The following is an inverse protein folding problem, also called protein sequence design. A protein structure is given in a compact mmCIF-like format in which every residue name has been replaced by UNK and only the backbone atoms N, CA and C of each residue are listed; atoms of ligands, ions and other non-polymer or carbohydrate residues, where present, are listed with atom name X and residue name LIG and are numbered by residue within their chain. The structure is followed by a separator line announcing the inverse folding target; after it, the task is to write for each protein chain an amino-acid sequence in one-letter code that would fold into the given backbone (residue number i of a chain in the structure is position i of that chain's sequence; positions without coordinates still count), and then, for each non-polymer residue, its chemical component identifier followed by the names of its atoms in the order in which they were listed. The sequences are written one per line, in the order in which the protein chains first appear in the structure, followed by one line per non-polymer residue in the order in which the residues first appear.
data_IF_823109171787
#
_entry.id   IF_823109171787
#
_cell.length_a   1.000
_cell.length_b   1.000
_cell.length_c   1.000
_cell.angle_alpha   90.00
_cell.angle_beta   90.00
_cell.angle_gamma   90.00
#
_symmetry.space_group_name_H-M   'P 1'
#
loop_
_entity.id
_entity.type
_entity.pdbx_description
1 polymer ?
#
# COMPACT_ATOMS: atom_id res chain seq x y z
N UNK A 1 54.97 -21.46 -59.06
CA UNK A 1 53.83 -22.39 -58.12
C UNK A 1 54.61 -22.16 -57.00
N UNK A 2 53.89 -21.81 -56.16
CA UNK A 2 54.02 -22.63 -54.95
C UNK A 2 52.70 -21.58 -54.39
N UNK A 3 51.59 -22.08 -54.09
CA UNK A 3 50.54 -22.36 -53.51
C UNK A 3 50.80 -22.03 -51.89
N UNK A 4 50.86 -20.93 -51.11
CA UNK A 4 50.34 -20.99 -49.51
C UNK A 4 49.31 -21.54 -48.95
N UNK A 5 48.90 -22.94 -48.56
CA UNK A 5 48.23 -23.21 -48.11
C UNK A 5 47.17 -23.10 -46.60
N UNK A 6 46.91 -21.99 -46.72
CA UNK A 6 45.66 -21.24 -45.55
C UNK A 6 45.44 -22.51 -44.85
N UNK A 7 46.35 -23.07 -43.96
CA UNK A 7 46.09 -23.90 -42.78
C UNK A 7 44.72 -23.13 -41.96
N UNK A 8 43.55 -23.67 -42.01
CA UNK A 8 42.61 -23.22 -41.36
C UNK A 8 42.88 -23.78 -39.67
N UNK A 9 42.77 -22.83 -38.83
CA UNK A 9 43.37 -23.28 -37.49
C UNK A 9 42.18 -23.77 -36.74
N UNK A 10 42.05 -25.07 -37.04
CA UNK A 10 40.80 -26.30 -36.15
C UNK A 10 41.33 -26.45 -34.77
N UNK A 11 40.65 -25.66 -33.83
CA UNK A 11 40.46 -26.10 -32.13
C UNK A 11 41.02 -28.15 -32.49
N UNK A 12 41.03 -29.12 -33.06
CA UNK A 12 40.80 -30.51 -32.40
C UNK A 12 42.47 -30.43 -32.89
N UNK A 13 43.05 -29.51 -33.76
CA UNK A 13 44.78 -30.23 -33.90
C UNK A 13 45.64 -30.36 -33.25
N UNK A 14 46.52 -31.54 -33.15
CA UNK A 14 47.63 -31.62 -31.74
C UNK A 14 48.02 -30.64 -31.60
N UNK A 15 48.36 -29.65 -32.58
CA UNK A 15 49.30 -28.64 -32.44
C UNK A 15 48.45 -27.33 -31.04
N UNK A 16 47.04 -27.36 -31.33
CA UNK A 16 46.48 -26.71 -30.30
C UNK A 16 46.62 -27.70 -29.36
N UNK A 17 46.27 -28.21 -29.06
CA UNK A 17 46.75 -28.63 -27.39
C UNK A 17 47.99 -28.87 -26.87
N UNK A 18 48.88 -29.05 -27.48
CA UNK A 18 50.42 -28.60 -27.16
C UNK A 18 50.06 -27.09 -26.98
N UNK A 19 49.94 -26.38 -27.56
CA UNK A 19 50.11 -25.11 -27.29
C UNK A 19 49.13 -24.61 -26.45
N UNK A 20 48.14 -25.30 -25.72
CA UNK A 20 46.83 -25.31 -24.56
C UNK A 20 47.59 -25.47 -23.36
N UNK A 21 48.69 -26.34 -23.68
CA UNK A 21 49.37 -27.10 -22.44
C UNK A 21 50.72 -26.47 -21.85
N UNK A 22 51.43 -25.90 -23.13
CA UNK A 22 52.23 -24.51 -22.87
C UNK A 22 52.12 -23.16 -22.21
N UNK A 23 50.40 -22.99 -22.44
CA UNK A 23 50.49 -21.14 -21.95
C UNK A 23 49.26 -21.24 -21.08
N UNK A 24 48.71 -22.20 -20.65
CA UNK A 24 47.28 -22.14 -19.73
C UNK A 24 46.46 -21.11 -19.34
N UNK A 25 47.32 -20.19 -18.90
CA UNK A 25 46.71 -18.37 -18.61
C UNK A 25 46.09 -18.00 -19.78
N UNK A 26 46.79 -17.89 -21.16
CA UNK A 26 45.95 -17.86 -22.04
C UNK A 26 44.76 -17.81 -22.42
N UNK A 27 44.81 -19.80 -22.41
CA UNK A 27 43.65 -19.95 -23.02
C UNK A 27 42.24 -19.68 -21.60
N UNK A 28 42.78 -19.63 -20.21
CA UNK A 28 41.84 -18.79 -19.43
C UNK A 28 41.40 -17.62 -19.81
N UNK A 29 42.39 -16.84 -20.11
CA UNK A 29 41.85 -15.60 -20.29
C UNK A 29 40.84 -15.26 -21.65
N UNK A 30 41.26 -15.99 -22.58
CA UNK A 30 40.56 -16.06 -23.81
C UNK A 30 38.84 -16.71 -23.86
N UNK A 31 39.13 -17.62 -23.01
CA UNK A 31 37.53 -18.15 -22.21
C UNK A 31 36.89 -17.26 -21.85
N UNK A 32 37.51 -16.47 -20.37
CA UNK A 32 36.98 -15.26 -19.68
C UNK A 32 36.48 -13.85 -20.84
N UNK A 33 37.57 -13.76 -21.91
CA UNK A 33 37.14 -12.78 -22.80
C UNK A 33 35.32 -13.31 -23.66
N UNK A 34 35.70 -14.83 -24.67
CA UNK A 34 34.59 -15.08 -24.54
C UNK A 34 33.24 -15.05 -23.41
N UNK A 35 33.19 -15.22 -22.71
CA UNK A 35 32.61 -15.09 -21.69
C UNK A 35 32.01 -13.99 -21.41
N UNK A 36 32.74 -12.99 -21.82
CA UNK A 36 32.13 -11.55 -20.88
C UNK A 36 31.31 -11.05 -22.50
N UNK A 37 31.78 -11.30 -23.56
CA UNK A 37 31.46 -11.17 -24.79
C UNK A 37 29.88 -11.73 -24.91
N UNK A 38 29.70 -12.83 -24.42
CA UNK A 38 28.08 -13.42 -24.21
C UNK A 38 27.49 -12.88 -23.20
N UNK A 39 28.10 -12.28 -21.97
CA UNK A 39 26.98 -11.65 -21.44
C UNK A 39 27.17 -9.60 -22.08
N UNK A 40 27.86 -9.40 -22.75
CA UNK A 40 27.78 -8.02 -23.27
C UNK A 40 26.27 -8.38 -24.17
N UNK A 41 26.41 -9.63 -25.29
CA UNK A 41 25.30 -9.37 -25.64
C UNK A 41 24.32 -9.80 -24.94
N UNK A 42 24.04 -10.91 -23.86
CA UNK A 42 22.99 -10.67 -23.27
C UNK A 42 22.36 -9.42 -22.99
N UNK A 43 23.13 -8.67 -22.23
CA UNK A 43 22.81 -6.88 -21.91
C UNK A 43 22.10 -6.46 -22.68
N UNK A 44 22.65 -6.81 -24.27
CA UNK A 44 22.13 -5.53 -25.49
C UNK A 44 20.66 -6.55 -25.63
N UNK A 45 20.24 -7.70 -25.71
CA UNK A 45 19.22 -8.11 -26.00
C UNK A 45 18.07 -7.37 -24.44
N UNK A 46 18.58 -7.62 -23.15
CA UNK A 46 17.78 -7.17 -22.25
C UNK A 46 17.85 -6.07 -22.44
N UNK A 47 18.37 -5.00 -22.68
CA UNK A 47 18.18 -3.64 -22.90
C UNK A 47 17.44 -2.98 -23.78
N UNK A 48 17.44 -4.03 -24.97
CA UNK A 48 16.79 -3.55 -26.27
C UNK A 48 14.80 -4.11 -25.62
N UNK A 49 14.65 -5.34 -25.00
CA UNK A 49 13.06 -5.85 -24.65
C UNK A 49 12.96 -4.58 -23.81
N UNK A 50 13.60 -4.15 -22.90
CA UNK A 50 12.99 -2.95 -21.88
C UNK A 50 12.50 -1.95 -22.42
N UNK A 51 13.55 -1.88 -23.11
CA UNK A 51 12.61 -0.56 -24.39
C UNK A 51 11.46 -1.02 -25.05
N UNK A 52 11.53 -1.64 -25.44
CA UNK A 52 10.32 -2.34 -26.35
C UNK A 52 8.93 -2.12 -25.09
N UNK A 53 8.94 -2.70 -23.12
CA UNK A 53 8.19 -2.93 -22.83
C UNK A 53 8.12 -1.40 -22.28
N UNK A 54 8.88 -0.43 -22.14
CA UNK A 54 8.82 1.09 -21.73
C UNK A 54 7.74 1.60 -22.82
N UNK A 55 8.19 1.47 -24.57
CA UNK A 55 7.39 2.26 -25.26
C UNK A 55 6.01 1.42 -25.37
N UNK A 56 6.06 0.13 -24.91
CA UNK A 56 4.48 -0.22 -25.00
C UNK A 56 3.66 0.70 -23.93
N UNK A 57 4.43 0.29 -22.45
CA UNK A 57 3.77 1.49 -21.67
C UNK A 57 3.39 2.68 -21.57
N UNK A 58 4.07 3.25 -22.51
CA UNK A 58 3.81 4.99 -22.86
C UNK A 58 2.58 4.84 -23.81
N UNK A 59 2.34 4.09 -25.14
CA UNK A 59 1.27 4.11 -25.40
C UNK A 59 0.07 3.42 -24.89
N UNK A 60 0.06 2.35 -23.80
CA UNK A 60 -0.93 2.38 -23.24
C UNK A 60 -1.64 3.93 -22.10
N UNK A 61 -0.18 4.29 -21.91
CA UNK A 61 -0.56 5.47 -20.89
C UNK A 61 -0.90 6.71 -21.99
N UNK A 62 -0.96 7.04 -23.14
CA UNK A 62 -1.66 7.79 -23.87
C UNK A 62 -2.82 7.51 -24.49
N UNK A 63 -3.27 5.78 -24.68
CA UNK A 63 -4.49 5.17 -24.63
C UNK A 63 -5.61 5.96 -23.58
N UNK A 64 -4.94 5.75 -22.37
CA UNK A 64 -5.40 6.21 -20.83
C UNK A 64 -6.15 7.54 -21.66
N UNK A 65 -4.80 8.39 -21.34
CA UNK A 65 -5.21 9.53 -21.33
C UNK A 65 -5.93 10.28 -22.35
N UNK A 66 -5.96 9.22 -23.95
CA UNK A 66 -7.40 9.63 -24.93
C UNK A 66 -8.54 9.64 -24.52
N UNK A 67 -9.06 8.12 -23.32
CA UNK A 67 -10.26 7.68 -22.75
C UNK A 67 -10.68 8.61 -21.60
N UNK A 68 -9.70 9.22 -21.30
CA UNK A 68 -9.98 10.40 -19.99
C UNK A 68 -10.38 11.62 -20.41
N UNK A 69 -9.66 11.87 -21.91
CA UNK A 69 -10.68 13.16 -22.84
C UNK A 69 -11.92 12.99 -23.01
N UNK A 70 -12.54 11.69 -23.74
CA UNK A 70 -13.66 11.33 -24.24
C UNK A 70 -14.56 11.51 -23.17
N UNK A 71 -14.11 10.73 -21.80
CA UNK A 71 -15.10 10.61 -20.25
C UNK A 71 -15.58 12.06 -19.89
N UNK A 72 -14.86 13.14 -20.05
CA UNK A 72 -15.20 14.53 -20.05
C UNK A 72 -16.39 15.01 -21.16
N UNK A 73 -16.18 14.85 -22.59
CA UNK A 73 -17.28 15.30 -23.13
C UNK A 73 -18.36 14.43 -23.02
N UNK A 74 -18.46 13.14 -23.09
CA UNK A 74 -19.42 12.32 -22.38
C UNK A 74 -19.99 13.06 -20.92
N UNK A 75 -19.25 13.10 -19.89
CA UNK A 75 -20.34 13.94 -18.77
C UNK A 75 -20.87 15.11 -18.84
N UNK A 76 -20.39 15.94 -20.07
CA UNK A 76 -21.26 16.73 -20.24
C UNK A 76 -23.22 16.38 -21.52
N UNK A 77 -22.86 15.41 -21.76
CA UNK A 77 -23.68 14.81 -22.62
C UNK A 77 -24.79 13.75 -21.74
N UNK A 78 -24.56 13.15 -20.58
CA UNK A 78 -25.40 12.50 -19.69
C UNK A 78 -26.70 13.33 -19.63
N UNK A 79 -26.99 13.78 -20.18
CA UNK A 79 -28.45 14.43 -19.98
C UNK A 79 -29.33 12.49 -19.94
N UNK A 80 -29.93 12.51 -18.97
CA UNK A 80 -30.61 11.55 -18.61
C UNK A 80 -31.64 11.02 -19.63
N UNK A 81 -31.22 10.35 -20.69
CA UNK A 81 -32.10 9.56 -21.85
C UNK A 81 -32.34 8.08 -21.20
N UNK A 82 -33.54 8.25 -20.87
CA UNK A 82 -34.11 6.90 -20.18
C UNK A 82 -33.57 5.60 -21.27
N UNK A 83 -32.76 5.01 -20.57
CA UNK A 83 -32.52 3.79 -21.43
C UNK A 83 -33.79 3.37 -21.68
N UNK A 84 -33.96 2.12 -22.53
CA UNK A 84 -35.23 1.36 -22.98
C UNK A 84 -34.14 -0.14 -22.30
N UNK A 85 -34.74 0.09 -20.85
CA UNK A 85 -33.91 -1.28 -20.30
C UNK A 85 -34.97 -2.64 -21.13
N UNK A 86 -33.95 -3.19 -21.51
CA UNK A 86 -34.22 -4.93 -22.16
C UNK A 86 -36.26 -5.31 -21.23
N UNK A 87 -36.78 -5.76 -21.71
CA UNK A 87 -37.53 -6.96 -21.61
C UNK A 87 -37.37 -7.73 -19.92
N UNK A 88 -35.74 -7.70 -19.88
CA UNK A 88 -35.20 -8.99 -19.04
C UNK A 88 -34.44 -8.11 -17.71
N UNK A 89 -35.08 -6.27 -17.63
CA UNK A 89 -34.42 -6.40 -16.37
C UNK A 89 -35.52 -6.86 -15.30
N UNK A 90 -35.24 -6.49 -14.26
CA UNK A 90 -35.74 -6.74 -12.79
C UNK A 90 -36.87 -5.87 -12.70
N UNK A 91 -37.80 -5.91 -12.57
CA UNK A 91 -38.75 -7.39 -12.37
C UNK A 91 -38.85 -8.19 -13.30
N UNK A 92 -37.80 -9.40 -13.38
CA UNK A 92 -37.89 -10.40 -14.11
C UNK A 92 -39.25 -10.93 -14.40
N UNK A 93 -39.74 -11.77 -15.45
CA UNK A 93 -40.51 -12.56 -16.19
C UNK A 93 -41.87 -11.25 -16.18
N UNK A 94 -42.23 -11.01 -16.90
CA UNK A 94 -43.70 -9.63 -17.35
C UNK A 94 -44.69 -10.64 -18.06
N UNK A 95 -45.47 -10.79 -17.50
CA UNK A 95 -46.93 -11.20 -18.72
C UNK A 95 -46.98 -10.22 -20.21
N UNK A 96 -48.34 -10.89 -20.93
CA UNK A 96 -48.28 -10.11 -22.11
C UNK A 96 -48.60 -8.81 -22.28
N UNK A 97 -48.83 -8.17 -20.56
CA UNK A 97 -49.54 -7.23 -20.58
C UNK A 97 -48.11 -5.85 -20.35
N UNK A 98 -47.39 -6.92 -19.96
CA UNK A 98 -45.97 -6.30 -19.13
C UNK A 98 -45.89 -5.85 -17.57
N UNK A 99 -47.16 -6.64 -16.51
CA UNK A 99 -47.44 -6.48 -15.31
C UNK A 99 -46.36 -7.98 -14.91
N UNK A 100 -45.26 -7.85 -13.89
CA UNK A 100 -45.09 -8.61 -13.18
C UNK A 100 -45.65 -9.02 -11.99
N UNK A 101 -45.23 -10.53 -11.67
CA UNK A 101 -46.11 -11.07 -10.33
C UNK A 101 -46.10 -10.12 -9.04
N UNK A 102 -46.96 -10.01 -7.97
CA UNK A 102 -46.64 -9.39 -6.53
C UNK A 102 -45.51 -9.36 -5.95
N UNK A 103 -44.97 -8.83 -5.42
CA UNK A 103 -44.69 -9.41 -4.17
C UNK A 103 -44.97 -10.26 -3.38
N UNK A 104 -44.39 -11.46 -3.01
CA UNK A 104 -44.89 -12.27 -2.26
C UNK A 104 -45.05 -11.98 -0.87
N UNK A 105 -45.60 -12.52 0.62
CA UNK A 105 -45.74 -11.89 1.81
C UNK A 105 -44.54 -11.72 2.18
N UNK A 106 -43.54 -12.58 1.91
CA UNK A 106 -42.25 -12.46 2.17
C UNK A 106 -41.60 -11.22 2.14
N UNK A 107 -41.53 -11.37 0.56
CA UNK A 107 -40.91 -9.96 0.06
C UNK A 107 -41.34 -8.56 0.28
N UNK A 108 -42.83 -8.44 0.73
CA UNK A 108 -43.40 -7.26 0.81
C UNK A 108 -43.15 -6.99 2.97
N UNK A 109 -42.61 -8.04 3.46
CA UNK A 109 -42.07 -8.58 4.86
C UNK A 109 -40.54 -7.31 4.91
N UNK A 110 -39.90 -7.97 3.86
CA UNK A 110 -38.33 -7.45 3.82
C UNK A 110 -38.31 -6.52 3.29
N UNK A 111 -39.54 -5.57 2.64
CA UNK A 111 -38.97 -4.56 2.04
C UNK A 111 -39.74 -3.51 2.76
N UNK A 112 -40.84 -3.80 4.02
CA UNK A 112 -41.05 -3.38 4.60
C UNK A 112 -39.96 -2.84 5.95
N UNK A 113 -39.25 -4.23 6.55
CA UNK A 113 -38.50 -4.16 7.56
C UNK A 113 -37.13 -3.26 7.11
N UNK A 114 -36.87 -2.70 6.00
CA UNK A 114 -35.66 -1.01 5.34
C UNK A 114 -34.57 -1.67 6.08
N UNK A 115 -34.66 -2.73 6.75
CA UNK A 115 -32.78 -2.97 7.03
C UNK A 115 -33.39 -4.83 6.48
N UNK A 116 -31.91 -5.34 5.60
CA UNK A 116 -31.85 -6.51 5.59
C UNK A 116 -31.34 -7.44 6.75
N UNK A 117 -32.36 -8.52 6.89
CA UNK A 117 -32.07 -8.84 8.30
C UNK A 117 -30.97 -9.91 8.54
N UNK A 118 -30.21 -10.51 7.75
CA UNK A 118 -29.13 -10.67 7.62
C UNK A 118 -28.22 -9.87 7.79
N UNK A 119 -28.52 -8.04 7.59
CA UNK A 119 -27.09 -7.69 7.86
C UNK A 119 -26.79 -7.18 9.30
N UNK A 120 -25.66 -8.36 9.99
CA UNK A 120 -25.66 -8.29 11.74
C UNK A 120 -25.03 -6.77 11.85
N UNK A 121 -25.66 -6.20 12.62
CA UNK A 121 -24.98 -4.77 13.19
C UNK A 121 -23.86 -4.90 13.44
N UNK A 122 -22.69 -4.41 12.56
CA UNK A 122 -21.53 -4.20 13.62
C UNK A 122 -21.37 -4.09 14.85
N UNK A 123 -20.60 -5.01 15.47
CA UNK A 123 -20.28 -5.00 17.23
C UNK A 123 -19.91 -3.31 17.22
N UNK A 124 -20.22 -2.89 18.74
CA UNK A 124 -20.40 -1.58 18.74
C UNK A 124 -18.49 -1.60 19.47
N UNK A 125 -18.05 -0.82 19.28
CA UNK A 125 -16.82 -0.65 20.54
C UNK A 125 -16.49 -0.30 21.89
N UNK A 126 -15.96 -1.46 22.50
CA UNK A 126 -16.17 -1.25 24.05
C UNK A 126 -15.02 -0.18 24.56
N UNK A 127 -15.02 0.21 25.51
CA UNK A 127 -13.92 1.49 26.06
C UNK A 127 -12.53 0.37 26.14
N UNK A 128 -12.97 -0.96 26.76
CA UNK A 128 -11.75 -1.51 26.79
C UNK A 128 -11.00 -1.75 25.21
N UNK A 129 -11.56 -1.86 23.76
CA UNK A 129 -11.04 -2.19 22.89
C UNK A 129 -10.98 -0.79 22.40
N UNK A 130 -11.17 0.47 22.76
CA UNK A 130 -10.46 1.46 22.25
C UNK A 130 -9.46 2.02 23.11
N UNK A 131 -9.08 1.99 24.37
CA UNK A 131 -7.91 2.00 25.17
C UNK A 131 -7.00 0.67 24.36
N UNK A 132 -7.12 -0.18 24.37
CA UNK A 132 -6.60 -1.68 23.58
C UNK A 132 -5.76 -1.07 22.31
N UNK A 133 -6.30 -0.55 21.64
CA UNK A 133 -6.56 0.34 20.19
C UNK A 133 -5.31 1.26 20.61
N UNK A 134 -5.35 2.29 21.36
CA UNK A 134 -4.42 3.37 21.42
C UNK A 134 -3.17 3.03 21.66
N UNK A 135 -3.12 1.73 23.10
CA UNK A 135 -2.27 1.08 23.51
C UNK A 135 -0.99 0.60 22.08
N UNK A 136 -1.90 -0.46 21.67
CA UNK A 136 -1.39 -0.89 20.15
C UNK A 136 -0.56 -0.26 19.29
N UNK A 137 -1.43 0.68 18.79
CA UNK A 137 -0.96 1.37 17.74
C UNK A 137 0.50 1.88 18.72
N UNK A 138 0.42 2.77 19.85
CA UNK A 138 1.60 3.06 20.45
C UNK A 138 3.19 1.84 20.77
N UNK A 139 2.72 1.05 20.82
CA UNK A 139 3.53 -0.60 20.78
C UNK A 139 4.09 -0.54 19.57
N UNK A 140 3.10 -0.77 18.29
CA UNK A 140 3.76 -0.82 17.31
C UNK A 140 4.13 0.07 16.73
N UNK A 141 4.16 1.40 16.99
CA UNK A 141 5.38 2.50 16.61
C UNK A 141 6.47 2.67 17.37
N UNK A 142 6.48 2.02 18.41
CA UNK A 142 7.97 1.77 19.22
C UNK A 142 8.73 0.77 18.48
N UNK A 143 7.75 -0.40 18.52
CA UNK A 143 7.94 -1.95 17.57
C UNK A 143 9.17 -1.41 16.34
N UNK A 144 8.22 -0.24 15.51
CA UNK A 144 9.03 0.41 14.24
C UNK A 144 10.73 0.80 14.13
N UNK A 145 10.29 1.71 15.37
CA UNK A 145 11.89 2.47 15.73
C UNK A 145 12.77 1.23 16.67
N UNK A 146 11.85 0.52 17.02
CA UNK A 146 12.85 -0.47 17.98
C UNK A 146 13.77 -1.87 16.59
N UNK A 147 12.82 -1.95 15.54
CA UNK A 147 13.19 -2.76 14.19
C UNK A 147 14.17 -1.93 13.70
N UNK A 148 14.50 -0.82 13.35
CA UNK A 148 15.56 -0.12 13.01
C UNK A 148 16.64 -0.30 13.62
N UNK A 149 16.51 0.26 14.93
CA UNK A 149 17.77 -0.50 15.83
C UNK A 149 18.25 -1.60 16.19
N UNK A 150 17.13 -2.90 15.72
CA UNK A 150 17.03 -3.76 15.90
C UNK A 150 18.38 -4.59 14.65
N UNK A 151 17.86 -3.97 13.39
CA UNK A 151 18.81 -4.54 12.43
C UNK A 151 20.32 -3.79 12.27
N UNK A 152 20.35 -2.80 12.77
CA UNK A 152 21.56 -2.28 12.73
C UNK A 152 22.55 -3.33 13.83
N UNK A 153 21.79 -3.39 14.98
CA UNK A 153 22.41 -4.59 16.15
C UNK A 153 22.66 -5.93 15.51
N UNK A 154 21.87 -6.82 14.26
CA UNK A 154 21.75 -7.78 13.27
C UNK A 154 23.59 -7.47 13.00
N UNK A 155 23.58 -6.08 12.00
CA UNK A 155 24.43 -6.19 11.13
C UNK A 155 25.61 -6.48 12.19
N UNK A 156 25.60 -5.79 13.59
CA UNK A 156 26.96 -5.72 14.05
C UNK A 156 27.42 -6.92 14.75
N UNK A 157 25.90 -8.04 15.11
CA UNK A 157 26.35 -9.29 15.27
C UNK A 157 26.73 -10.13 14.59
N UNK A 158 26.65 -10.33 13.21
CA UNK A 158 26.82 -10.81 11.90
C UNK A 158 28.45 -10.14 11.57
N UNK A 159 28.71 -9.17 11.97
CA UNK A 159 29.84 -8.98 11.89
C UNK A 159 31.18 -9.32 13.28
N UNK A 160 30.37 -9.77 14.02
CA UNK A 160 30.97 -10.77 15.01
C UNK A 160 31.14 -11.81 15.01
N UNK A 161 29.86 -12.28 14.45
CA UNK A 161 29.91 -14.03 13.85
C UNK A 161 30.72 -14.51 12.81
N UNK A 162 31.10 -13.89 11.66
CA UNK A 162 31.66 -13.70 10.66
C UNK A 162 33.08 -13.58 10.24
N UNK A 163 33.43 -12.94 11.30
CA UNK A 163 34.91 -12.46 11.68
C UNK A 163 35.61 -13.74 12.43
N UNK A 164 35.95 -14.61 11.64
CA UNK A 164 36.97 -15.95 11.71
C UNK A 164 38.34 -15.56 11.91
N UNK A 165 38.43 -15.70 13.25
CA UNK A 165 40.43 -15.93 13.85
C UNK A 165 40.37 -14.90 13.92
N UNK A 166 40.70 -13.70 13.19
CA UNK A 166 41.31 -12.31 13.18
C UNK A 166 40.39 -11.36 13.69
N UNK A 167 40.11 -11.42 15.14
CA UNK A 167 39.66 -9.93 15.58
C UNK A 167 40.01 -9.81 16.61
N UNK A 168 40.59 -8.49 16.77
CA UNK A 168 41.37 -7.54 17.98
C UNK A 168 40.77 -7.17 18.93
N UNK A 169 41.09 -8.06 20.04
CA UNK A 169 40.21 -8.05 21.71
C UNK A 169 39.86 -6.64 21.31
N UNK A 170 39.99 -5.68 21.03
CA UNK A 170 39.77 -3.71 21.62
C UNK A 170 38.40 -4.08 19.70
N UNK A 171 38.50 -4.58 18.64
CA UNK A 171 37.43 -4.22 18.02
C UNK A 171 36.33 -5.28 18.51
N UNK A 172 36.51 -6.21 19.19
CA UNK A 172 35.44 -7.17 20.00
C UNK A 172 34.63 -6.52 20.92
N UNK A 173 35.46 -5.46 21.57
CA UNK A 173 34.95 -4.24 22.84
C UNK A 173 34.64 -3.44 22.38
N UNK A 174 34.34 -2.87 21.18
CA UNK A 174 33.79 -1.79 20.23
C UNK A 174 32.79 -2.17 19.94
N UNK A 175 32.41 -3.35 19.05
CA UNK A 175 30.94 -4.04 19.11
C UNK A 175 30.32 -4.15 20.14
N UNK A 176 30.77 -4.83 21.30
CA UNK A 176 29.85 -5.46 22.87
C UNK A 176 28.98 -4.03 23.21
N UNK A 177 30.19 -2.86 23.11
CA UNK A 177 30.07 -1.73 23.79
C UNK A 177 28.56 -0.79 22.37
N UNK A 178 28.90 -0.99 21.57
CA UNK A 178 27.73 -0.34 20.43
C UNK A 178 26.50 -1.29 20.83
N UNK A 179 26.00 -2.51 20.94
CA UNK A 179 25.33 -3.49 21.02
C UNK A 179 24.46 -3.24 22.36
N UNK A 180 25.75 -2.83 23.37
CA UNK A 180 25.06 -2.39 24.58
C UNK A 180 24.16 -1.00 24.95
N UNK A 181 25.18 -0.40 23.73
CA UNK A 181 24.26 1.33 23.68
C UNK A 181 23.00 1.30 22.86
N UNK A 182 22.65 0.31 21.99
CA UNK A 182 21.62 0.02 20.74
C UNK A 182 21.13 -0.63 22.25
N UNK A 183 21.16 -1.93 22.76
CA UNK A 183 20.18 -2.33 24.31
C UNK A 183 19.54 -1.02 25.18
N UNK A 184 20.66 -0.05 25.81
CA UNK A 184 20.50 0.85 25.89
C UNK A 184 19.45 1.78 25.39
N UNK A 185 19.59 2.13 24.05
CA UNK A 185 18.59 3.04 23.51
C UNK A 185 16.99 2.41 23.07
N UNK A 186 17.03 1.01 23.38
CA UNK A 186 16.21 0.56 23.06
C UNK A 186 14.80 0.00 24.28
N UNK A 187 15.72 -0.16 25.24
CA UNK A 187 15.43 0.19 27.08
C UNK A 187 14.59 1.62 27.28
N UNK A 188 15.36 2.59 26.74
CA UNK A 188 14.76 3.76 26.94
C UNK A 188 13.57 4.46 26.21
N UNK A 189 13.37 3.82 24.38
CA UNK A 189 11.85 3.41 23.99
C UNK A 189 10.96 2.98 24.08
N UNK A 190 11.19 1.91 24.94
CA UNK A 190 10.18 0.94 25.55
C UNK A 190 9.48 1.76 26.77
N UNK A 191 10.53 2.49 27.79
CA UNK A 191 9.88 3.09 28.92
C UNK A 191 8.94 4.41 28.49
N UNK A 192 9.22 4.72 27.08
CA UNK A 192 8.94 6.24 27.33
C UNK A 192 7.19 5.94 27.37
N UNK A 193 6.32 7.22 27.70
CA UNK A 193 5.10 7.09 28.38
C UNK A 193 4.53 7.16 26.94
N UNK A 194 3.08 6.72 26.88
CA UNK A 194 1.93 6.34 25.33
C UNK A 194 1.96 7.60 24.55
N UNK A 195 2.02 8.71 25.02
CA UNK A 195 2.02 10.70 24.82
C UNK A 195 2.75 10.77 23.90
N UNK A 196 4.24 10.56 24.09
CA UNK A 196 5.07 10.71 23.51
C UNK A 196 4.93 10.49 22.30
N UNK A 197 4.33 9.21 21.66
CA UNK A 197 4.45 8.92 20.30
C UNK A 197 2.55 9.15 20.23
N UNK A 198 1.62 9.60 20.52
CA UNK A 198 0.46 10.13 20.00
C UNK A 198 0.25 11.44 20.59
N UNK A 199 0.93 12.06 19.58
CA UNK A 199 1.44 13.92 19.63
C UNK A 199 0.42 14.12 18.16
N UNK A 200 0.11 15.41 18.60
CA UNK A 200 -0.84 16.18 17.16
C UNK A 200 0.96 15.92 16.43
N UNK A 201 0.80 15.71 14.75
CA UNK A 201 1.69 16.07 13.53
C UNK A 201 2.69 15.21 13.70
N UNK A 202 2.15 13.90 14.59
CA UNK A 202 2.67 12.49 14.06
C UNK A 202 2.61 11.76 13.06
N UNK A 203 3.70 11.19 12.29
CA UNK A 203 3.46 10.16 11.24
C UNK A 203 3.15 8.99 11.66
N UNK A 204 2.05 8.42 11.41
CA UNK A 204 1.26 7.12 11.62
C UNK A 204 1.14 5.91 10.39
N UNK A 205 2.00 6.04 9.42
CA UNK A 205 1.76 5.76 8.41
C UNK A 205 2.59 3.85 8.40
N UNK A 206 3.62 4.55 10.03
CA UNK A 206 4.27 3.10 9.89
C UNK A 206 3.44 1.86 10.87
N UNK A 207 2.76 2.47 10.92
CA UNK A 207 1.77 1.72 12.08
C UNK A 207 1.00 -0.07 11.73
N UNK A 208 1.45 -1.37 11.48
CA UNK A 208 1.45 -2.25 11.44
C UNK A 208 -0.20 -3.02 11.99
N UNK A 209 -0.90 -2.73 11.23
CA UNK A 209 -2.65 -2.99 11.42
C UNK A 209 -2.80 -4.59 11.26
N UNK A 210 -1.97 -4.79 10.68
CA UNK A 210 -1.92 -6.71 10.66
C UNK A 210 -1.42 -7.52 11.73
N UNK A 211 -0.39 -6.90 12.25
CA UNK A 211 0.32 -6.88 13.67
C UNK A 211 -0.99 -6.94 14.62
N UNK A 212 -1.36 -6.27 14.55
CA UNK A 212 -2.53 -5.36 16.00
C UNK A 212 -3.57 -6.41 15.56
N UNK A 213 -4.15 -6.48 14.61
CA UNK A 213 -5.61 -7.16 14.53
C UNK A 213 -5.19 -8.71 14.64
N UNK A 214 -4.03 -9.20 14.31
CA UNK A 214 -3.57 -10.73 14.65
C UNK A 214 -3.40 -10.70 16.27
N UNK A 215 -2.35 -10.25 16.66
CA UNK A 215 -1.82 -10.28 18.02
C UNK A 215 -2.80 -9.95 18.98
N UNK A 216 -3.06 -8.41 19.12
CA UNK A 216 -3.90 -7.54 20.15
C UNK A 216 -5.16 -8.14 20.14
N UNK A 217 -5.75 -7.91 18.97
CA UNK A 217 -7.03 -8.24 19.26
C UNK A 217 -7.68 -9.68 18.64
N UNK A 218 -6.62 -10.36 18.44
CA UNK A 218 -6.62 -11.95 18.38
C UNK A 218 -7.87 -12.25 17.38
N UNK A 219 -7.64 -11.52 15.96
CA UNK A 219 -8.93 -11.46 14.75
C UNK A 219 -10.07 -11.30 15.40
N UNK A 220 -10.67 -10.83 16.64
CA UNK A 220 -11.97 -10.03 16.72
C UNK A 220 -12.77 -9.09 16.09
N UNK A 221 -11.19 -7.72 15.73
CA UNK A 221 -11.41 -6.86 14.49
C UNK A 221 -10.60 -7.26 13.53
N UNK A 222 -11.23 -6.89 11.95
CA UNK A 222 -10.32 -7.05 10.82
C UNK A 222 -9.83 -5.43 10.79
N UNK A 223 -8.33 -5.99 10.12
CA UNK A 223 -7.42 -4.52 9.40
C UNK A 223 -8.36 -3.16 9.42
N UNK A 224 -9.39 -3.50 8.59
CA UNK A 224 -10.26 -1.88 7.36
C UNK A 224 -10.73 -1.85 8.96
N UNK A 225 -11.18 -2.63 10.01
CA UNK A 225 -12.04 -1.90 11.15
C UNK A 225 -11.53 -1.26 12.11
N UNK A 226 -10.11 -1.87 12.29
CA UNK A 226 -9.02 -0.81 13.46
C UNK A 226 -8.78 0.64 12.61
N UNK A 227 -8.07 -0.01 11.66
CA UNK A 227 -8.03 1.74 11.06
C UNK A 227 -9.26 2.78 10.61
N UNK A 228 -10.08 2.47 10.01
CA UNK A 228 -10.95 3.09 10.26
C UNK A 228 -11.39 4.02 11.37
N UNK A 229 -11.48 3.18 12.68
CA UNK A 229 -11.80 3.16 13.86
C UNK A 229 -10.44 4.53 13.87
N UNK A 230 -9.49 4.03 13.89
CA UNK A 230 -7.83 4.91 14.34
C UNK A 230 -8.13 6.61 13.29
N UNK A 231 -8.57 5.88 12.26
CA UNK A 231 -8.36 7.58 11.15
C UNK A 231 -9.69 8.82 11.45
N UNK A 232 -11.17 8.04 12.02
CA UNK A 232 -12.13 8.75 11.78
C UNK A 232 -12.00 9.30 13.23
N UNK A 233 -11.69 8.66 14.18
CA UNK A 233 -12.24 9.26 15.91
C UNK A 233 -11.13 8.83 16.93
N UNK A 234 -9.77 8.53 16.49
CA UNK A 234 -8.94 8.06 17.44
C UNK A 234 -7.70 8.81 17.25
N UNK A 235 -7.00 9.28 16.03
CA UNK A 235 -6.07 9.74 15.67
C UNK A 235 -5.96 11.16 16.35
N UNK A 236 -4.84 11.41 16.66
CA UNK A 236 -4.27 12.93 17.71
C UNK A 236 -4.42 14.04 16.42
N UNK A 237 -4.56 13.75 15.33
CA UNK A 237 -4.22 14.51 14.21
C UNK A 237 -5.62 15.62 14.35
N UNK A 238 -6.67 14.62 14.43
CA UNK A 238 -8.12 15.02 13.90
C UNK A 238 -8.34 15.68 15.33
N UNK A 239 -9.39 17.11 14.32
CA UNK A 239 -9.81 18.08 15.70
C UNK A 239 -10.58 17.22 16.17
N UNK A 240 -11.27 17.67 17.72
CA UNK A 240 -12.38 17.51 18.25
C UNK A 240 -13.20 18.03 18.71
N UNK A 241 -13.28 19.42 18.53
CA UNK A 241 -13.31 20.77 18.73
C UNK A 241 -14.61 20.80 18.33
N UNK A 242 -15.82 21.56 19.23
CA UNK A 242 -17.26 21.87 18.54
C UNK A 242 -17.07 22.01 16.76
N UNK A 243 -18.35 22.20 16.36
CA UNK A 243 -18.21 22.93 14.94
C UNK A 243 -18.49 24.39 15.26
N UNK A 244 -17.96 24.78 14.19
CA UNK A 244 -18.83 26.77 14.60
C UNK A 244 -19.00 26.88 13.10
N UNK A 245 -19.39 27.80 13.53
CA UNK A 245 -21.06 27.93 12.11
C UNK A 245 -20.17 28.34 10.81
N UNK A 246 -19.05 28.90 10.94
CA UNK A 246 -17.93 29.27 9.75
C UNK A 246 -17.86 27.80 9.27
N UNK A 247 -17.61 26.49 10.25
CA UNK A 247 -16.94 25.54 9.23
C UNK A 247 -18.54 24.47 9.13
N UNK A 248 -19.59 25.06 9.25
CA UNK A 248 -20.72 24.29 8.88
C UNK A 248 -21.52 25.18 7.78
N UNK A 249 -20.94 25.96 7.57
CA UNK A 249 -21.31 27.00 5.99
C UNK A 249 -20.80 26.59 4.87
N UNK A 250 -19.09 26.52 5.69
CA UNK A 250 -17.70 26.26 4.42
C UNK A 250 -18.56 24.52 4.26
N UNK A 251 -19.00 23.67 5.12
CA UNK A 251 -18.97 22.12 4.85
C UNK A 251 -20.26 22.13 3.89
N UNK A 252 -21.40 22.97 4.16
CA UNK A 252 -22.47 22.82 2.95
C UNK A 252 -22.38 23.37 1.85
N UNK A 253 -21.50 24.29 1.40
CA UNK A 253 -20.93 24.85 0.33
C UNK A 253 -20.34 23.97 -0.45
N UNK A 254 -19.29 23.12 0.06
CA UNK A 254 -18.52 22.11 -0.13
C UNK A 254 -19.22 20.89 -0.60
N UNK A 255 -20.17 20.52 0.10
CA UNK A 255 -20.97 19.53 -0.20
C UNK A 255 -21.92 19.53 -1.25
N UNK A 256 -22.40 21.06 -1.97
CA UNK A 256 -22.83 21.40 -3.39
C UNK A 256 -21.99 21.78 -4.35
N UNK A 257 -20.84 21.07 -3.65
CA UNK A 257 -20.04 21.17 -5.04
C UNK A 257 -19.50 20.18 -5.78
N UNK A 258 -19.30 19.02 -4.41
CA UNK A 258 -18.62 17.80 -4.38
C UNK A 258 -19.77 17.04 -4.01
N UNK A 259 -19.70 15.16 -4.27
CA UNK A 259 -19.87 14.28 -3.27
C UNK A 259 -18.88 13.37 -2.58
N UNK A 260 -17.34 13.38 -2.93
CA UNK A 260 -16.79 12.75 -2.12
C UNK A 260 -16.35 13.33 -1.16
N UNK A 261 -16.43 12.70 0.40
CA UNK A 261 -16.39 13.42 1.52
C UNK A 261 -14.51 13.62 2.06
N UNK A 262 -13.80 12.49 1.23
CA UNK A 262 -12.58 12.61 1.59
C UNK A 262 -11.84 14.44 0.90
N UNK A 263 -12.70 14.53 -0.13
CA UNK A 263 -11.99 15.65 -0.69
C UNK A 263 -12.94 16.92 -0.27
N UNK A 264 -14.13 16.62 0.80
CA UNK A 264 -14.37 17.53 1.33
C UNK A 264 -13.71 18.06 2.47
N UNK A 265 -13.34 17.11 3.34
CA UNK A 265 -12.56 17.04 4.56
C UNK A 265 -11.21 17.78 3.83
N UNK A 266 -10.18 17.50 3.46
CA UNK A 266 -9.10 18.25 3.22
C UNK A 266 -9.72 19.38 2.52
N UNK A 267 -10.15 19.66 1.58
CA UNK A 267 -10.41 21.44 1.31
C UNK A 267 -11.21 22.16 2.24
N UNK A 268 -11.67 21.23 3.50
CA UNK A 268 -11.89 22.19 4.90
C UNK A 268 -10.44 22.72 5.49
N UNK A 269 -9.68 21.76 5.34
CA UNK A 269 -8.64 22.09 6.06
C UNK A 269 -8.17 22.26 7.85
N UNK A 270 -9.41 22.05 8.49
CA UNK A 270 -9.63 21.76 9.77
C UNK A 270 -9.40 20.62 10.50
N UNK A 271 -8.37 19.77 9.90
CA UNK A 271 -8.10 18.44 10.03
C UNK A 271 -9.02 17.55 11.04
N UNK A 272 -10.48 17.46 10.28
CA UNK A 272 -11.39 16.95 10.48
C UNK A 272 -11.55 15.44 9.24
N UNK A 273 -11.78 14.53 9.53
CA UNK A 273 -12.21 13.22 9.06
C UNK A 273 -13.57 13.62 8.09
N UNK A 274 -12.87 12.53 6.86
CA UNK A 274 -14.76 12.65 6.04
C UNK A 274 -15.87 11.97 6.47
N UNK A 275 -15.34 11.10 7.85
CA UNK A 275 -16.47 10.80 8.63
C UNK A 275 -17.58 11.84 9.40
N UNK A 276 -16.61 12.83 10.09
CA UNK A 276 -17.21 13.58 10.82
C UNK A 276 -17.53 14.74 9.79
N UNK A 277 -16.79 14.80 8.70
CA UNK A 277 -17.79 16.09 7.77
C UNK A 277 -19.30 15.11 7.43
N UNK A 278 -19.43 14.10 6.89
CA UNK A 278 -20.59 13.25 6.55
C UNK A 278 -21.46 13.28 7.65
N UNK A 279 -21.00 12.62 9.04
CA UNK A 279 -21.90 13.02 10.27
C UNK A 279 -22.60 14.42 10.37
N UNK A 280 -21.72 15.66 10.41
CA UNK A 280 -22.23 16.54 10.59
C UNK A 280 -23.37 17.37 9.62
N UNK A 281 -23.05 16.82 8.42
CA UNK A 281 -23.72 17.26 7.52
C UNK A 281 -25.27 15.96 7.46
N UNK A 282 -25.23 15.31 7.64
CA UNK A 282 -26.60 14.54 8.02
C UNK A 282 -26.89 15.39 9.04
N UNK A 283 -26.32 15.42 10.45
CA UNK A 283 -27.28 16.57 11.38
C UNK A 283 -28.08 17.59 11.38
N UNK A 284 -27.04 18.37 10.62
CA UNK A 284 -27.08 20.02 9.77
C UNK A 284 -28.57 19.70 8.97
N UNK A 285 -28.75 18.71 8.14
CA UNK A 285 -29.89 18.67 7.00
C UNK A 285 -30.98 17.96 8.01
N UNK A 286 -30.95 17.23 8.96
CA UNK A 286 -32.25 16.45 10.12
C UNK A 286 -32.52 17.58 10.67
N UNK A 287 -31.63 18.96 11.11
CA UNK A 287 -31.99 19.75 12.24
C UNK A 287 -32.64 21.40 11.23
N UNK A 288 -32.30 21.15 9.98
CA UNK A 288 -33.29 22.18 9.62
C UNK A 288 -31.91 23.38 9.49
N UNK A 289 -31.48 23.14 8.40
CA UNK A 289 -30.58 24.41 7.86
C UNK A 289 -31.06 25.78 7.24
N UNK A 290 -31.97 26.45 7.56
CA UNK A 290 -32.11 28.08 7.13
C UNK A 290 -30.70 28.62 7.52
N UNK A 291 -30.11 29.60 6.98
CA UNK A 291 -29.24 30.15 6.90
C UNK A 291 -29.05 31.07 8.12
#
# INVERSE_FOLDING_TARGET
METKKEVAFSLDSEFAQEFIQENPDFVNIVCSLATNQTYLELFSQLILEVNKLIELNRNKQEEIKLCRFGDLELNEKITRKRMNLPSCCYPYFKDFNGMSAGLNAEALAIKELSVDPLMEEGRRWNYYEINLLRISVCSSLKDGKIGIINLGKEIVINKLNAAGVEITIRQKQKWIGEIERANKQIARIRAQPINTFLQKNFDYSTVDWARISASDFKGLRSISQLRQKWDNQLCPNLSKTKWTQEEDKQLIDLSKKFSNWNFISENMGNSRSAFQCFQRFIYLKQNGGEP
#
